data_IF_566282191875
#
_entry.id   IF_566282191875
#
_cell.length_a   1.000
_cell.length_b   1.000
_cell.length_c   1.000
_cell.angle_alpha   90.00
_cell.angle_beta   90.00
_cell.angle_gamma   90.00
#
_symmetry.space_group_name_H-M   'P 1'
#
loop_
_entity.id
_entity.type
_entity.pdbx_description
1 polymer ?
#
# COMPACT_ATOMS: atom_id res chain seq x y z
N UNK A 1 7.77 -80.60 11.53
CA UNK A 1 6.32 -80.42 11.34
C UNK A 1 5.75 -79.04 12.03
N UNK A 2 5.96 -77.63 11.13
CA UNK A 2 5.84 -76.89 11.55
C UNK A 2 4.47 -76.34 10.75
N UNK A 3 3.28 -75.60 11.95
CA UNK A 3 1.98 -75.43 11.37
C UNK A 3 2.02 -73.76 10.41
N UNK A 4 1.12 -74.06 9.58
CA UNK A 4 1.01 -73.01 8.46
C UNK A 4 0.08 -71.96 8.24
N UNK A 5 0.02 -71.88 9.92
CA UNK A 5 -1.29 -70.37 10.07
C UNK A 5 -1.45 -69.47 11.03
N UNK A 6 0.01 -68.71 11.30
CA UNK A 6 -0.35 -67.79 12.48
C UNK A 6 -0.71 -66.45 11.68
N UNK A 7 -2.25 -66.32 11.79
CA UNK A 7 -2.69 -65.40 11.84
C UNK A 7 -2.04 -63.79 12.31
N UNK A 8 -1.40 -62.93 11.25
CA UNK A 8 -0.76 -62.20 12.07
C UNK A 8 -1.76 -60.66 13.04
N UNK A 9 -2.78 -60.84 12.75
CA UNK A 9 -3.34 -60.35 13.70
C UNK A 9 -4.30 -60.81 14.71
N UNK A 10 -3.84 -62.41 15.24
CA UNK A 10 -4.09 -62.60 16.89
C UNK A 10 -3.08 -62.06 17.66
N UNK A 11 -1.91 -61.21 17.82
CA UNK A 11 -1.43 -60.32 18.86
C UNK A 11 -2.17 -59.53 19.11
N UNK A 12 -2.99 -59.26 18.24
CA UNK A 12 -4.22 -58.21 18.97
C UNK A 12 -5.39 -58.11 19.24
N UNK A 13 -5.83 -59.43 20.09
CA UNK A 13 -6.72 -60.22 20.38
C UNK A 13 -6.59 -60.05 21.93
N UNK A 14 -5.12 -60.03 22.33
CA UNK A 14 -4.72 -60.00 23.40
C UNK A 14 -4.79 -58.77 24.53
N UNK A 15 -5.78 -58.68 25.57
CA UNK A 15 -6.14 -57.72 26.19
C UNK A 15 -5.03 -57.19 26.98
N UNK A 16 -5.10 -55.65 26.50
CA UNK A 16 -3.84 -54.80 26.86
C UNK A 16 -3.63 -54.58 28.30
N UNK A 17 -2.94 -55.10 29.08
CA UNK A 17 -2.46 -54.61 30.09
C UNK A 17 -1.97 -53.45 30.47
N UNK A 18 -2.15 -52.27 30.86
CA UNK A 18 -1.75 -50.86 31.56
C UNK A 18 -0.25 -51.13 32.27
N UNK A 19 0.41 -50.91 31.57
CA UNK A 19 1.86 -50.78 32.41
C UNK A 19 2.05 -49.33 32.75
N UNK A 20 2.27 -49.13 34.11
CA UNK A 20 2.33 -47.88 34.25
C UNK A 20 3.76 -46.91 33.97
N UNK A 21 3.67 -45.95 33.56
CA UNK A 21 4.99 -45.32 33.03
C UNK A 21 6.29 -45.22 33.78
N UNK A 22 7.14 -45.59 33.22
CA UNK A 22 8.57 -45.30 33.56
C UNK A 22 8.64 -43.93 34.75
N UNK A 23 9.02 -44.45 36.18
CA UNK A 23 8.86 -43.03 36.88
C UNK A 23 9.40 -41.99 36.90
N UNK A 24 10.56 -41.99 35.72
CA UNK A 24 12.00 -41.19 35.56
C UNK A 24 11.05 -40.11 34.37
N UNK A 25 10.27 -40.90 33.37
CA UNK A 25 9.30 -40.30 32.55
C UNK A 25 8.55 -39.60 32.70
N UNK A 26 7.43 -40.14 34.05
CA UNK A 26 6.33 -39.43 34.55
C UNK A 26 6.83 -38.02 35.04
N UNK A 27 8.04 -38.21 35.92
CA UNK A 27 8.77 -37.34 36.91
C UNK A 27 8.79 -36.13 35.87
N UNK A 28 9.55 -36.54 34.62
CA UNK A 28 9.88 -35.42 33.56
C UNK A 28 8.98 -34.95 32.75
N UNK A 29 8.19 -35.68 32.58
CA UNK A 29 6.52 -35.39 32.13
C UNK A 29 5.42 -34.25 32.66
N UNK A 30 5.79 -34.36 34.21
CA UNK A 30 5.00 -33.50 35.04
C UNK A 30 6.01 -32.80 35.19
N UNK A 31 7.14 -32.37 35.42
CA UNK A 31 8.09 -31.19 35.10
C UNK A 31 7.90 -30.56 34.32
N UNK A 32 7.80 -30.82 32.60
CA UNK A 32 7.55 -29.86 31.74
C UNK A 32 6.33 -29.45 31.50
N UNK A 33 5.16 -30.13 32.03
CA UNK A 33 3.96 -29.47 32.53
C UNK A 33 3.70 -28.54 33.39
N UNK A 34 4.32 -28.55 34.44
CA UNK A 34 4.53 -28.02 35.60
C UNK A 34 4.96 -26.46 35.00
N UNK A 35 6.21 -26.48 34.24
CA UNK A 35 7.09 -25.30 33.35
C UNK A 35 5.87 -25.01 32.78
N UNK A 36 5.00 -25.49 31.86
CA UNK A 36 4.69 -24.97 30.60
C UNK A 36 3.01 -24.29 31.31
N UNK A 37 2.54 -24.52 32.57
CA UNK A 37 1.69 -24.17 33.40
C UNK A 37 2.01 -22.93 33.92
N UNK A 38 2.74 -23.02 34.98
CA UNK A 38 3.22 -22.14 35.65
C UNK A 38 4.30 -20.80 35.14
N UNK A 39 4.94 -21.08 34.69
CA UNK A 39 5.89 -19.80 33.64
C UNK A 39 4.86 -18.75 33.29
N UNK A 40 4.60 -17.44 33.53
CA UNK A 40 3.79 -16.62 32.69
C UNK A 40 4.60 -17.06 31.14
N UNK A 41 3.94 -17.30 30.20
CA UNK A 41 3.91 -17.15 28.82
C UNK A 41 3.84 -15.72 28.38
N UNK A 42 4.29 -15.36 28.34
CA UNK A 42 3.80 -13.50 28.09
C UNK A 42 4.27 -14.20 26.26
N UNK A 43 3.09 -14.65 26.01
CA UNK A 43 2.95 -14.93 24.37
C UNK A 43 1.83 -13.89 24.39
N UNK A 44 2.77 -12.42 23.29
CA UNK A 44 1.89 -11.47 22.69
C UNK A 44 1.12 -12.54 21.34
N UNK A 45 0.06 -12.94 20.92
CA UNK A 45 -0.68 -13.17 20.13
C UNK A 45 -0.11 -12.86 18.92
N UNK A 46 0.94 -12.80 18.31
CA UNK A 46 0.86 -11.95 17.25
C UNK A 46 1.08 -12.39 16.05
N UNK A 47 -0.66 -11.93 15.77
CA UNK A 47 -1.76 -12.05 14.39
C UNK A 47 -0.41 -11.01 12.91
N UNK A 48 0.80 -11.50 12.69
CA UNK A 48 1.08 -10.63 11.80
C UNK A 48 0.68 -10.67 11.04
N UNK A 49 -0.33 -10.30 10.21
CA UNK A 49 -1.22 -9.74 9.05
C UNK A 49 -0.74 -8.16 9.03
N UNK A 50 0.60 -7.72 7.95
CA UNK A 50 0.64 -6.63 7.55
C UNK A 50 -1.09 -6.33 6.25
N UNK A 51 -1.60 -5.56 6.69
CA UNK A 51 -3.01 -5.33 5.79
C UNK A 51 -2.38 -4.19 5.50
N UNK A 52 -1.55 -3.89 3.97
CA UNK A 52 -1.55 -2.56 3.64
C UNK A 52 -2.67 -1.72 3.50
N UNK A 53 -2.83 -0.35 3.86
CA UNK A 53 -4.02 0.56 3.06
C UNK A 53 -3.92 1.85 4.16
N UNK A 54 -4.13 2.86 3.76
CA UNK A 54 -3.76 4.26 3.43
C UNK A 54 -4.20 5.01 4.53
N UNK A 55 -3.66 5.64 5.26
CA UNK A 55 -3.64 6.80 5.99
C UNK A 55 -4.30 8.11 5.61
N UNK A 56 -5.35 8.54 5.90
CA UNK A 56 -6.30 9.91 6.33
C UNK A 56 -6.76 10.21 5.64
N UNK A 57 -8.05 10.00 5.72
CA UNK A 57 -9.26 11.33 5.47
C UNK A 57 -9.56 12.13 3.93
N UNK A 58 -9.48 11.28 3.31
CA UNK A 58 -10.67 11.69 1.77
C UNK A 58 -11.31 10.76 2.41
N UNK A 59 -12.74 11.05 2.23
CA UNK A 59 -13.79 10.23 2.34
C UNK A 59 -13.71 9.45 0.67
N UNK A 60 -12.88 8.65 0.38
CA UNK A 60 -12.77 7.64 -0.43
C UNK A 60 -13.86 7.16 -0.90
N UNK A 61 -14.42 6.66 -1.97
CA UNK A 61 -15.69 6.11 -2.00
C UNK A 61 -15.81 4.84 -2.06
N UNK A 62 -16.13 4.18 -0.66
CA UNK A 62 -16.59 2.86 -0.46
C UNK A 62 -16.63 2.21 -1.17
N UNK A 63 -16.03 0.98 -1.14
CA UNK A 63 -16.31 0.30 -2.35
C UNK A 63 -15.83 -1.33 -1.65
N UNK A 64 -16.00 -2.56 -2.32
CA UNK A 64 -15.82 -3.82 -2.54
C UNK A 64 -14.74 -3.62 -2.39
N UNK A 65 -14.01 -4.58 -1.54
CA UNK A 65 -12.77 -5.16 -2.22
C UNK A 65 -12.66 -6.95 -2.43
N UNK A 66 -11.91 -7.21 -3.13
CA UNK A 66 -11.83 -8.69 -3.32
C UNK A 66 -12.36 -9.79 -2.58
N UNK A 67 -12.23 -9.66 -1.32
CA UNK A 67 -12.39 -9.90 0.06
C UNK A 67 -13.41 -9.22 0.81
N UNK A 68 -14.85 -9.84 1.23
CA UNK A 68 -15.88 -9.00 1.67
C UNK A 68 -16.21 -10.12 3.08
N UNK A 69 -17.13 -9.32 4.33
CA UNK A 69 -17.62 -10.24 4.99
C UNK A 69 -19.08 -9.79 4.73
N UNK A 70 -19.75 -11.41 4.82
CA UNK A 70 -21.06 -11.37 4.71
C UNK A 70 -21.86 -11.57 5.95
N UNK A 71 -22.65 -10.64 6.55
CA UNK A 71 -23.25 -10.88 8.52
C UNK A 71 -24.43 -11.10 7.93
N UNK A 72 -24.69 -12.10 9.04
CA UNK A 72 -25.99 -12.72 8.91
C UNK A 72 -26.57 -12.64 10.26
N UNK A 73 -27.90 -12.05 10.73
CA UNK A 73 -28.26 -11.07 11.71
C UNK A 73 -29.49 -11.28 11.96
N UNK A 74 -30.29 -12.15 13.29
CA UNK A 74 -31.36 -12.01 13.83
C UNK A 74 -32.35 -10.98 13.34
N UNK A 75 -31.75 -9.97 13.04
CA UNK A 75 -33.06 -9.06 12.87
C UNK A 75 -31.57 -7.92 12.22
N UNK A 76 -32.02 -8.01 10.86
CA UNK A 76 -31.22 -7.15 9.71
C UNK A 76 -31.58 -5.31 9.57
N UNK A 77 -33.24 -5.44 10.26
CA UNK A 77 -33.64 -3.84 10.36
C UNK A 77 -33.12 -3.27 11.46
N UNK A 78 -32.73 -3.77 12.57
CA UNK A 78 -32.45 -3.33 14.02
C UNK A 78 -30.98 -3.05 13.56
N UNK A 79 -30.15 -3.75 12.86
CA UNK A 79 -29.06 -3.83 12.54
C UNK A 79 -28.70 -2.51 11.38
N UNK A 80 -29.49 -2.42 10.76
CA UNK A 80 -28.95 -1.37 9.44
C UNK A 80 -29.10 0.06 9.79
N UNK A 81 -29.80 -0.15 11.23
CA UNK A 81 -29.97 1.32 12.51
C UNK A 81 -28.90 1.22 13.37
N UNK A 82 -28.34 0.29 13.56
CA UNK A 82 -26.94 0.13 14.83
C UNK A 82 -26.10 0.64 14.39
N UNK A 83 -25.39 -0.02 13.08
CA UNK A 83 -24.32 0.28 12.65
C UNK A 83 -24.05 1.53 12.44
N UNK A 84 -24.50 2.39 11.77
CA UNK A 84 -24.99 3.64 11.82
C UNK A 84 -24.40 4.26 12.52
N UNK A 85 -25.46 3.96 14.02
CA UNK A 85 -25.01 4.61 15.34
C UNK A 85 -24.01 4.58 16.05
N UNK A 86 -23.01 2.92 15.91
CA UNK A 86 -22.20 2.48 16.74
C UNK A 86 -21.22 2.62 15.91
N UNK A 87 -21.17 2.68 15.04
CA UNK A 87 -19.71 2.73 13.70
C UNK A 87 -19.68 3.80 13.04
N UNK A 88 -20.59 4.39 13.01
CA UNK A 88 -20.89 5.68 11.90
C UNK A 88 -20.98 4.83 10.35
N UNK A 89 -21.37 3.82 10.44
CA UNK A 89 -21.33 3.09 8.72
C UNK A 89 -22.70 3.89 8.22
N UNK A 90 -22.54 3.76 6.64
CA UNK A 90 -23.01 4.47 5.41
C UNK A 90 -24.04 3.42 4.98
N UNK A 91 -25.27 3.37 4.88
CA UNK A 91 -26.16 2.49 4.45
C UNK A 91 -25.67 2.99 2.82
N UNK A 92 -25.62 1.55 1.78
CA UNK A 92 -25.82 1.59 0.33
C UNK A 92 -26.76 1.52 -0.09
N UNK A 93 -27.25 2.11 -0.78
CA UNK A 93 -28.96 1.97 -1.80
C UNK A 93 -29.75 1.58 -1.02
N UNK A 94 -30.72 0.81 -1.61
CA UNK A 94 -32.18 0.83 -0.93
C UNK A 94 -31.66 -1.13 -0.55
N UNK A 95 -32.16 -1.48 0.99
CA UNK A 95 -31.86 -2.82 1.01
C UNK A 95 -33.05 -3.85 0.19
N UNK A 96 -32.66 -4.85 -0.32
CA UNK A 96 -33.60 -5.68 -0.84
C UNK A 96 -34.68 -6.47 0.23
N UNK A 97 -35.72 -5.76 0.01
CA UNK A 97 -36.24 -6.39 1.19
C UNK A 97 -37.19 -7.64 0.23
N UNK A 98 -37.30 -9.08 1.08
CA UNK A 98 -37.99 -10.16 0.40
C UNK A 98 -39.82 -9.98 0.97
N UNK A 99 -40.35 -10.90 -0.28
CA UNK A 99 -42.19 -11.02 -0.03
C UNK A 99 -42.47 -11.22 1.50
N UNK A 100 -41.64 -11.73 2.62
CA UNK A 100 -41.82 -12.19 3.81
C UNK A 100 -41.80 -10.87 4.42
N UNK A 101 -41.11 -9.55 4.01
CA UNK A 101 -40.31 -8.91 4.54
C UNK A 101 -39.36 -8.36 5.33
N UNK A 102 -38.51 -9.97 5.23
CA UNK A 102 -36.99 -10.23 5.68
C UNK A 102 -35.95 -9.00 4.68
N UNK A 103 -34.91 -9.02 5.23
CA UNK A 103 -33.82 -8.03 4.39
C UNK A 103 -32.94 -9.17 3.94
N UNK A 104 -33.25 -9.96 2.50
CA UNK A 104 -32.57 -10.53 2.32
C UNK A 104 -30.77 -9.66 1.71
N UNK A 105 -30.67 -8.93 1.47
CA UNK A 105 -29.23 -8.41 1.12
C UNK A 105 -29.04 -6.52 1.44
N UNK A 106 -28.46 -6.20 2.35
CA UNK A 106 -28.07 -4.70 2.25
C UNK A 106 -26.65 -4.55 2.37
N UNK A 107 -25.84 -3.24 2.17
CA UNK A 107 -24.61 -3.32 1.76
C UNK A 107 -24.58 -1.77 2.96
N UNK A 108 -23.54 -1.76 4.00
CA UNK A 108 -22.61 -0.79 4.92
C UNK A 108 -21.61 -0.78 4.58
N UNK A 109 -21.17 0.88 4.28
CA UNK A 109 -20.08 1.23 4.28
C UNK A 109 -19.43 1.29 5.92
N UNK A 110 -18.53 1.46 6.14
CA UNK A 110 -17.76 2.14 7.19
C UNK A 110 -15.88 2.11 6.50
N UNK A 111 -15.95 3.76 6.66
CA UNK A 111 -14.63 4.47 6.10
C UNK A 111 -14.59 4.05 4.33
N UNK A 112 -13.61 3.60 3.78
CA UNK A 112 -13.11 2.86 2.13
C UNK A 112 -13.95 1.65 2.21
N UNK A 113 -14.27 0.85 2.82
CA UNK A 113 -14.84 -0.63 2.81
C UNK A 113 -16.64 -0.89 2.99
N UNK A 114 -16.79 -2.04 2.18
CA UNK A 114 -18.04 -2.05 2.21
C UNK A 114 -18.34 -3.81 2.86
N UNK A 115 -19.35 -4.04 3.69
CA UNK A 115 -19.24 -5.40 4.19
C UNK A 115 -21.34 -5.36 3.90
N UNK A 116 -21.49 -6.69 3.77
CA UNK A 116 -22.86 -7.09 3.43
C UNK A 116 -23.68 -7.17 4.28
N UNK A 117 -25.24 -7.33 4.81
CA UNK A 117 -25.69 -8.37 5.49
C UNK A 117 -27.22 -8.42 4.72
N UNK A 118 -27.50 -9.56 5.47
CA UNK A 118 -28.70 -10.09 5.66
C UNK A 118 -29.27 -10.59 6.96
N UNK A 119 -30.62 -11.28 6.72
CA UNK A 119 -31.25 -11.54 8.04
C UNK A 119 -31.16 -13.17 7.85
N UNK A 120 -31.47 -13.70 9.08
CA UNK A 120 -31.46 -15.21 8.77
C UNK A 120 -32.28 -15.72 7.97
N UNK A 121 -32.02 -17.15 7.27
CA UNK A 121 -32.56 -17.83 6.40
C UNK A 121 -31.97 -19.16 6.95
N UNK A 122 -33.02 -19.92 7.97
CA UNK A 122 -32.83 -21.16 8.56
C UNK A 122 -32.88 -22.26 7.40
N UNK A 123 -33.86 -22.24 6.51
CA UNK A 123 -34.50 -22.86 5.27
C UNK A 123 -33.29 -22.88 4.37
N UNK A 124 -32.47 -21.86 4.47
CA UNK A 124 -30.80 -22.06 3.52
C UNK A 124 -29.94 -22.44 4.40
N UNK A 125 -29.86 -22.86 5.54
CA UNK A 125 -28.81 -22.66 6.61
C UNK A 125 -27.83 -21.67 7.09
N UNK A 126 -28.55 -20.84 6.66
CA UNK A 126 -27.84 -19.07 7.04
C UNK A 126 -28.57 -18.85 8.35
N UNK A 127 -27.23 -18.94 9.16
CA UNK A 127 -27.81 -18.54 10.67
C UNK A 127 -27.02 -17.44 11.21
N UNK A 128 -26.86 -16.43 12.09
CA UNK A 128 -26.13 -15.83 12.88
C UNK A 128 -25.32 -16.35 13.64
N UNK A 129 -24.63 -15.56 14.56
CA UNK A 129 -24.15 -16.16 15.45
C UNK A 129 -24.59 -16.80 16.61
N UNK A 130 -25.63 -15.67 17.39
CA UNK A 130 -26.07 -16.69 18.07
C UNK A 130 -27.09 -17.85 17.77
N UNK A 131 -27.53 -18.35 16.84
CA UNK A 131 -28.55 -19.45 16.42
C UNK A 131 -27.09 -20.20 16.38
N UNK A 132 -26.19 -19.88 15.84
CA UNK A 132 -24.98 -20.90 16.09
C UNK A 132 -24.20 -21.47 17.00
N UNK A 133 -24.16 -20.44 17.99
CA UNK A 133 -23.84 -20.62 19.74
C UNK A 133 -22.01 -19.80 19.75
N UNK A 134 -22.10 -18.77 18.76
CA UNK A 134 -20.74 -17.85 18.85
C UNK A 134 -20.61 -17.31 17.54
N UNK A 135 -20.07 -16.07 17.52
CA UNK A 135 -18.92 -16.16 16.17
C UNK A 135 -17.69 -16.83 15.90
N UNK A 136 -17.84 -17.30 14.83
CA UNK A 136 -16.88 -18.04 14.42
C UNK A 136 -15.66 -17.16 14.14
N UNK A 137 -15.56 -16.20 13.11
CA UNK A 137 -14.72 -15.11 13.48
C UNK A 137 -14.71 -13.77 14.12
N UNK A 138 -13.55 -13.01 13.99
CA UNK A 138 -13.26 -11.88 14.39
C UNK A 138 -13.41 -11.29 13.10
N UNK A 139 -14.30 -9.48 12.98
CA UNK A 139 -14.09 -8.67 12.39
C UNK A 139 -12.93 -7.45 12.69
N UNK A 140 -12.11 -7.29 11.99
CA UNK A 140 -11.11 -6.54 12.23
C UNK A 140 -11.45 -4.66 11.55
N UNK A 141 -11.71 -3.72 12.52
CA UNK A 141 -11.74 -3.04 12.42
C UNK A 141 -10.99 -1.68 12.52
N UNK A 142 -10.98 -1.00 11.68
CA UNK A 142 -9.34 0.35 11.84
C UNK A 142 -10.33 1.50 11.62
N UNK A 143 -10.04 2.08 13.21
CA UNK A 143 -10.52 3.73 13.22
C UNK A 143 -9.76 4.93 13.33
N UNK A 144 -10.06 5.81 13.66
CA UNK A 144 -8.64 7.10 14.35
C UNK A 144 -9.30 7.17 15.77
N UNK A 145 -10.09 6.69 16.24
CA UNK A 145 -10.43 6.89 17.40
C UNK A 145 -11.10 5.78 18.17
N UNK A 146 -10.38 4.53 18.64
CA UNK A 146 -10.88 2.86 19.12
C UNK A 146 -11.80 3.51 20.77
N UNK A 147 -11.22 3.88 21.30
CA UNK A 147 -12.30 4.93 22.75
C UNK A 147 -13.61 5.28 22.39
N UNK A 148 -13.09 6.38 21.78
CA UNK A 148 -14.38 6.82 21.32
C UNK A 148 -15.68 5.87 20.54
N UNK A 149 -15.01 4.77 19.56
CA UNK A 149 -15.87 3.89 18.97
C UNK A 149 -16.57 3.01 19.51
N UNK A 150 -15.70 2.26 20.81
CA UNK A 150 -16.32 1.33 21.37
C UNK A 150 -17.07 1.73 22.76
N UNK A 151 -16.90 2.82 23.06
CA UNK A 151 -17.66 3.82 24.08
C UNK A 151 -19.00 3.69 23.21
N UNK A 152 -18.60 4.51 22.08
CA UNK A 152 -20.37 4.35 21.11
C UNK A 152 -20.94 3.06 21.25
N UNK A 153 -20.41 2.21 20.42
CA UNK A 153 -20.73 0.80 20.67
C UNK A 153 -21.08 -0.05 21.60
N UNK A 154 -20.69 0.31 23.06
CA UNK A 154 -21.17 0.01 24.43
C UNK A 154 -22.47 0.78 24.50
N UNK A 155 -22.38 1.79 24.38
CA UNK A 155 -23.74 2.61 24.82
C UNK A 155 -24.85 2.19 23.77
N UNK A 156 -24.66 1.95 22.83
CA UNK A 156 -25.80 1.54 21.61
C UNK A 156 -25.98 -0.38 21.93
N UNK A 157 -25.45 -0.73 22.79
CA UNK A 157 -25.67 -2.06 23.16
C UNK A 157 -25.28 -3.19 22.90
N UNK A 158 -23.48 -2.86 22.25
CA UNK A 158 -22.74 -3.85 22.31
C UNK A 158 -21.70 -4.58 23.76
N UNK A 159 -21.69 -5.32 23.87
CA UNK A 159 -21.06 -5.89 25.02
C UNK A 159 -19.74 -5.50 24.81
N UNK A 160 -18.71 -5.19 25.63
CA UNK A 160 -17.40 -5.10 25.77
C UNK A 160 -16.80 -6.30 26.45
N UNK A 161 -16.08 -7.27 25.34
CA UNK A 161 -14.93 -8.24 25.84
C UNK A 161 -13.81 -7.89 26.31
N UNK A 162 -13.06 -7.24 25.38
CA UNK A 162 -11.98 -6.68 25.89
C UNK A 162 -12.09 -5.35 25.96
N UNK A 163 -11.35 -4.71 27.26
CA UNK A 163 -11.26 -3.37 27.18
C UNK A 163 -10.47 -2.39 26.57
N UNK A 164 -10.48 -1.29 26.16
CA UNK A 164 -9.27 -0.66 25.43
C UNK A 164 -8.54 -0.54 26.06
N UNK A 165 -7.14 -0.61 25.28
CA UNK A 165 -5.64 -0.83 26.00
C UNK A 165 -4.72 -0.84 24.82
N UNK A 166 -3.83 -0.14 25.31
CA UNK A 166 -2.31 -0.18 24.22
C UNK A 166 -1.50 -1.42 24.00
N UNK A 167 -1.29 -1.37 23.29
CA UNK A 167 -0.62 -2.57 22.54
C UNK A 167 0.76 -1.99 21.12
N UNK A 168 1.47 -2.99 21.38
CA UNK A 168 3.03 -2.16 20.18
C UNK A 168 2.08 -1.80 19.02
N UNK A 169 1.28 -2.29 18.57
CA UNK A 169 0.83 -2.20 16.96
C UNK A 169 -0.58 -1.18 17.15
N UNK A 170 -0.84 -0.45 18.66
CA UNK A 170 -1.76 0.51 18.98
C UNK A 170 -2.67 0.16 19.45
N UNK A 171 -3.86 0.75 19.83
CA UNK A 171 -4.76 1.14 20.94
C UNK A 171 -5.85 -0.05 20.70
N UNK A 172 -6.22 -0.93 20.99
CA UNK A 172 -7.25 -1.63 20.46
C UNK A 172 -8.54 -2.32 21.63
N UNK A 173 -9.57 -2.71 21.60
CA UNK A 173 -10.36 -3.52 21.92
C UNK A 173 -11.47 -4.41 21.39
N UNK A 174 -12.09 -5.26 22.07
CA UNK A 174 -13.24 -6.25 21.41
C UNK A 174 -14.24 -5.54 22.18
N UNK A 175 -15.32 -5.79 21.21
CA UNK A 175 -16.54 -5.98 21.65
C UNK A 175 -17.35 -6.71 20.73
N UNK A 176 -18.52 -7.22 21.15
CA UNK A 176 -19.57 -7.94 20.60
C UNK A 176 -21.06 -7.45 20.18
N UNK A 177 -21.29 -7.24 18.81
CA UNK A 177 -22.04 -6.13 18.54
C UNK A 177 -23.41 -6.85 18.95
N UNK A 178 -24.87 -6.53 18.83
CA UNK A 178 -25.87 -7.05 19.41
C UNK A 178 -26.36 -8.04 18.58
N UNK A 179 -25.75 -8.20 17.76
CA UNK A 179 -25.93 -9.86 16.52
C UNK A 179 -25.58 -10.78 16.93
N UNK A 180 -24.37 -10.69 17.71
CA UNK A 180 -23.29 -11.74 18.48
C UNK A 180 -22.50 -11.77 17.51
N UNK A 181 -21.90 -11.16 16.58
CA UNK A 181 -20.74 -10.63 15.56
C UNK A 181 -19.19 -10.15 16.58
N UNK A 182 -18.66 -10.71 16.47
CA UNK A 182 -16.95 -10.06 17.46
C UNK A 182 -16.36 -9.18 16.55
N UNK A 183 -16.07 -8.03 16.95
CA UNK A 183 -15.11 -7.29 16.62
C UNK A 183 -13.85 -6.66 17.20
N UNK A 184 -13.00 -6.62 16.86
CA UNK A 184 -11.27 -6.54 17.46
C UNK A 184 -11.35 -4.73 16.57
N UNK A 185 -11.63 -3.89 17.46
CA UNK A 185 -11.53 -2.33 16.89
C UNK A 185 -10.01 -1.40 17.49
N UNK A 186 -9.43 -1.11 17.04
CA UNK A 186 -8.22 -0.89 16.85
C UNK A 186 -8.31 1.12 16.28
N UNK A 187 -7.38 1.69 16.96
CA UNK A 187 -6.23 3.03 16.43
C UNK A 187 -5.35 2.46 16.24
N UNK A 188 -4.39 2.44 15.04
CA UNK A 188 -3.02 1.91 14.69
C UNK A 188 -2.22 2.82 15.69
N UNK A 189 -0.76 2.16 16.06
CA UNK A 189 0.19 3.09 16.29
C UNK A 189 0.34 4.15 15.92
N UNK A 190 1.05 5.51 16.21
CA UNK A 190 1.16 6.91 15.47
C UNK A 190 2.38 6.19 13.95
N UNK A 191 3.50 5.72 14.31
CA UNK A 191 4.02 5.23 13.42
C UNK A 191 3.89 4.29 12.46
N UNK A 192 2.57 3.02 12.68
CA UNK A 192 2.28 2.42 11.91
C UNK A 192 1.23 3.38 11.16
N UNK A 193 0.35 4.34 11.71
CA UNK A 193 -0.54 5.55 10.96
C UNK A 193 0.18 6.57 9.82
N UNK A 194 1.51 6.64 10.55
CA UNK A 194 2.56 7.84 9.62
C UNK A 194 3.06 7.26 8.50
N UNK A 195 3.09 5.50 9.08
CA UNK A 195 3.19 5.18 7.78
C UNK A 195 2.44 4.74 6.70
N UNK A 196 3.47 5.94 5.74
CA UNK A 196 2.08 5.72 4.50
C UNK A 196 2.19 4.05 3.43
N UNK A 197 1.41 4.08 2.42
CA UNK A 197 1.83 2.51 1.97
C UNK A 197 2.76 2.19 1.41
N UNK A 198 2.53 1.30 1.43
CA UNK A 198 4.48 0.05 1.41
C UNK A 198 4.42 0.83 -0.60
N UNK A 199 5.27 1.17 -1.07
CA UNK A 199 5.57 1.12 -2.45
C UNK A 199 5.06 -0.41 -3.00
N UNK A 200 4.30 -0.46 -4.30
CA UNK A 200 3.98 -1.58 -4.84
C UNK A 200 5.05 -1.65 -5.86
N UNK A 201 4.80 -3.37 -6.60
CA UNK A 201 6.03 -3.21 -7.58
C UNK A 201 5.59 -2.45 -9.15
N UNK A 202 6.25 -1.64 -9.36
CA UNK A 202 5.80 -0.29 -10.71
C UNK A 202 5.94 0.77 -9.83
N UNK A 203 5.60 1.30 -8.45
CA UNK A 203 5.79 2.44 -7.74
C UNK A 203 7.35 3.18 -7.88
N UNK A 204 7.37 4.60 -8.22
CA UNK A 204 8.37 4.79 -8.34
C UNK A 204 8.76 4.76 -6.69
N UNK A 205 10.17 4.64 -6.57
CA UNK A 205 10.45 5.05 -4.49
C UNK A 205 11.78 5.92 -4.73
N UNK A 206 12.30 6.29 -5.91
CA UNK A 206 13.35 7.36 -5.77
C UNK A 206 13.59 7.73 -7.37
N UNK A 207 14.38 8.78 -7.33
CA UNK A 207 14.56 9.83 -8.46
C UNK A 207 15.96 10.86 -8.24
N UNK A 208 16.47 10.66 -10.21
CA UNK A 208 17.76 11.23 -9.67
C UNK A 208 17.55 11.71 -10.80
N UNK A 209 17.56 13.37 -10.59
CA UNK A 209 18.25 14.29 -11.28
C UNK A 209 18.66 14.22 -11.99
N UNK A 210 19.14 13.57 -13.47
CA UNK A 210 20.62 13.91 -14.08
C UNK A 210 20.45 15.45 -14.84
N UNK A 211 22.45 16.02 -14.78
CA UNK A 211 22.16 16.94 -14.89
C UNK A 211 23.99 17.42 -15.35
N UNK A 212 24.22 18.44 -16.05
CA UNK A 212 26.25 18.45 -16.47
C UNK A 212 26.44 18.65 -15.29
N UNK A 213 26.02 19.60 -14.63
CA UNK A 213 26.78 20.41 -13.38
C UNK A 213 25.73 20.11 -12.02
N UNK A 214 26.20 19.44 -11.37
CA UNK A 214 25.19 19.37 -10.16
C UNK A 214 25.04 20.81 -8.98
N UNK A 215 26.34 21.20 -8.69
CA UNK A 215 26.30 22.26 -7.98
C UNK A 215 25.56 23.93 -8.68
N UNK A 216 26.02 23.41 -10.01
CA UNK A 216 24.52 24.90 -10.93
C UNK A 216 23.41 24.40 -10.09
N UNK A 217 22.85 22.91 -10.40
CA UNK A 217 21.45 22.92 -10.64
C UNK A 217 20.90 22.63 -9.38
N UNK A 218 21.63 22.44 -8.24
CA UNK A 218 21.45 22.64 -7.02
C UNK A 218 21.35 24.18 -6.01
N UNK A 219 21.64 25.28 -6.72
CA UNK A 219 21.75 26.75 -6.74
C UNK A 219 20.69 26.92 -7.36
N UNK A 220 20.59 26.28 -8.11
CA UNK A 220 18.72 26.87 -9.02
C UNK A 220 17.94 26.27 -8.85
N UNK A 221 17.92 24.94 -8.39
CA UNK A 221 16.50 24.08 -7.34
C UNK A 221 16.40 25.12 -5.93
N UNK A 222 17.37 25.33 -5.49
CA UNK A 222 17.27 25.98 -3.97
C UNK A 222 16.39 27.65 -4.13
N UNK A 223 17.20 28.12 -5.41
CA UNK A 223 16.32 29.58 -5.33
C UNK A 223 15.01 29.04 -6.08
N UNK A 224 14.46 28.07 -6.85
CA UNK A 224 13.44 28.55 -7.15
C UNK A 224 11.89 27.25 -6.62
N UNK A 225 12.75 26.25 -6.12
CA UNK A 225 12.00 25.35 -5.34
C UNK A 225 12.39 25.51 -3.39
N UNK A 226 13.32 25.78 -3.12
CA UNK A 226 13.26 26.22 -1.76
C UNK A 226 14.24 24.76 -0.80
N UNK A 227 14.65 23.89 -2.12
CA UNK A 227 15.19 22.31 -2.01
C UNK A 227 16.56 23.03 -1.04
N UNK A 228 16.69 22.08 0.04
CA UNK A 228 17.91 21.56 0.64
C UNK A 228 18.50 20.07 0.02
N UNK A 229 20.09 20.64 0.89
CA UNK A 229 21.20 19.19 0.52
C UNK A 229 21.47 18.68 1.24
N UNK A 230 21.59 17.09 1.55
CA UNK A 230 22.98 16.41 2.00
C UNK A 230 23.65 16.30 1.22
N UNK A 231 25.26 15.72 0.90
CA UNK A 231 26.26 15.33 -0.04
C UNK A 231 25.63 13.85 -0.04
N UNK A 232 25.95 13.24 -1.31
CA UNK A 232 25.48 12.06 -2.23
C UNK A 232 27.15 11.21 -1.65
N UNK A 233 26.76 9.82 -2.12
CA UNK A 233 27.89 9.29 -2.27
C UNK A 233 28.72 9.19 -3.05
N UNK A 234 28.89 10.68 -3.78
CA UNK A 234 29.94 11.18 -5.03
C UNK A 234 29.61 12.36 -4.62
N UNK A 235 31.15 12.85 -4.93
CA UNK A 235 31.12 14.90 -5.41
C UNK A 235 30.31 14.83 -6.32
N UNK A 236 29.46 14.75 -7.28
CA UNK A 236 28.58 14.11 -8.26
C UNK A 236 27.27 14.38 -7.69
N UNK A 237 26.85 13.67 -6.33
CA UNK A 237 25.40 13.73 -6.15
C UNK A 237 24.97 14.59 -4.92
N UNK A 238 23.96 15.42 -5.14
CA UNK A 238 22.84 15.62 -3.87
C UNK A 238 21.96 14.62 -3.54
N UNK A 239 21.08 14.75 -2.34
CA UNK A 239 20.76 13.92 -1.92
C UNK A 239 19.84 15.04 -1.01
N UNK A 240 18.14 15.24 -1.85
CA UNK A 240 17.77 16.37 -1.16
C UNK A 240 16.72 16.15 0.20
N UNK A 241 16.33 17.29 0.96
CA UNK A 241 16.02 16.94 1.99
C UNK A 241 14.74 17.54 2.28
N UNK A 242 14.10 17.17 3.19
CA UNK A 242 12.29 17.17 3.77
C UNK A 242 11.79 17.27 2.58
N UNK A 243 11.79 16.70 2.06
CA UNK A 243 10.39 16.17 1.17
C UNK A 243 10.10 14.71 1.15
N UNK A 244 8.97 14.54 1.19
CA UNK A 244 8.25 13.07 1.43
C UNK A 244 8.82 12.24 0.45
N UNK A 245 8.69 12.40 -0.60
CA UNK A 245 9.48 11.78 -1.62
C UNK A 245 10.93 11.96 -1.66
N UNK A 246 11.78 10.58 -1.61
CA UNK A 246 13.18 9.95 -2.02
C UNK A 246 13.65 10.90 -3.41
N UNK A 247 14.76 12.11 -2.96
CA UNK A 247 15.22 12.47 -4.73
C UNK A 247 16.65 12.68 -4.52
N UNK A 248 17.42 12.81 -5.52
CA UNK A 248 18.71 13.53 -5.51
C UNK A 248 18.99 13.82 -6.98
N UNK A 249 20.36 14.72 -7.03
CA UNK A 249 20.66 15.00 -8.05
C UNK A 249 21.88 14.74 -8.71
N UNK A 250 22.76 14.34 -9.69
CA UNK A 250 23.39 13.55 -10.16
C UNK A 250 24.14 14.32 -11.50
N UNK A 251 25.34 15.24 -11.43
CA UNK A 251 26.07 15.73 -11.77
C UNK A 251 26.77 14.98 -13.53
N UNK A 252 27.31 15.69 -14.23
CA UNK A 252 28.49 14.44 -15.21
C UNK A 252 27.79 14.39 -16.13
N UNK A 253 26.26 14.30 -16.19
CA UNK A 253 25.28 13.89 -17.13
C UNK A 253 25.48 14.69 -18.74
N UNK A 254 25.66 14.23 -19.67
CA UNK A 254 25.21 15.47 -21.12
C UNK A 254 23.72 15.31 -20.87
N UNK A 255 23.10 14.08 -20.96
CA UNK A 255 22.01 13.68 -21.11
C UNK A 255 20.93 13.69 -19.99
N UNK A 256 20.12 15.37 -19.93
CA UNK A 256 19.34 15.58 -19.25
C UNK A 256 17.94 15.16 -19.23
N UNK A 257 17.49 14.51 -18.13
CA UNK A 257 16.64 13.96 -17.52
C UNK A 257 16.21 13.29 -15.90
N UNK A 258 14.96 13.17 -15.64
CA UNK A 258 15.15 12.47 -14.65
C UNK A 258 14.91 10.36 -14.40
N UNK A 259 16.26 9.83 -13.68
CA UNK A 259 16.20 8.46 -13.71
C UNK A 259 15.35 8.16 -12.58
N UNK A 260 13.94 7.39 -13.11
CA UNK A 260 13.46 6.41 -12.16
C UNK A 260 14.19 5.17 -11.40
N UNK A 261 13.73 5.15 -10.38
CA UNK A 261 13.89 3.87 -9.69
C UNK A 261 12.80 3.28 -9.24
N UNK A 262 12.51 2.05 -9.94
CA UNK A 262 11.16 1.56 -9.99
C UNK A 262 11.06 0.17 -8.62
N UNK A 263 10.24 0.27 -7.70
CA UNK A 263 10.04 -0.81 -6.43
C UNK A 263 9.93 -1.83 -7.35
N UNK A 264 10.33 -3.12 -6.79
CA UNK A 264 10.25 -4.75 -7.46
C UNK A 264 10.19 -5.53 -5.91
N UNK A 265 9.25 -6.59 -6.03
CA UNK A 265 9.34 -7.51 -5.08
C UNK A 265 10.70 -8.57 -4.98
N UNK A 266 11.44 -8.84 -6.33
CA UNK A 266 12.43 -9.49 -6.54
C UNK A 266 13.55 -8.59 -7.60
N UNK A 267 14.69 -8.59 -7.32
CA UNK A 267 15.32 -7.49 -8.47
C UNK A 267 16.12 -8.75 -9.42
N UNK A 268 16.49 -10.11 -8.74
CA UNK A 268 16.92 -11.07 -9.93
C UNK A 268 15.63 -11.20 -11.14
N UNK A 269 14.66 -11.55 -10.17
CA UNK A 269 13.56 -11.86 -11.34
C UNK A 269 13.32 -10.74 -12.52
N UNK A 270 12.66 -9.21 -11.71
CA UNK A 270 13.18 -8.22 -12.62
C UNK A 270 13.97 -7.88 -13.92
N UNK A 271 15.38 -8.26 -13.08
CA UNK A 271 16.29 -8.55 -14.09
C UNK A 271 16.07 -9.14 -15.07
N UNK A 272 16.09 -10.65 -14.89
CA UNK A 272 15.36 -11.36 -15.97
C UNK A 272 14.33 -10.80 -17.28
N UNK A 273 13.22 -10.07 -16.40
CA UNK A 273 12.00 -10.00 -17.24
C UNK A 273 12.28 -8.87 -18.20
N UNK A 274 13.55 -7.87 -17.37
CA UNK A 274 14.16 -6.80 -18.34
C UNK A 274 14.34 -7.50 -19.64
N UNK A 275 15.83 -8.45 -19.34
CA UNK A 275 16.43 -9.02 -20.40
C UNK A 275 15.62 -9.38 -21.21
N UNK A 276 14.97 -10.38 -21.18
CA UNK A 276 14.01 -10.97 -21.49
C UNK A 276 12.89 -10.17 -22.50
N UNK A 277 12.61 -9.01 -22.08
CA UNK A 277 11.57 -7.66 -22.90
C UNK A 277 12.86 -6.91 -23.92
N UNK A 278 13.94 -7.31 -24.15
CA UNK A 278 15.11 -6.82 -24.91
C UNK A 278 15.65 -5.66 -24.29
N UNK A 279 15.76 -5.32 -23.02
CA UNK A 279 16.42 -4.23 -22.32
C UNK A 279 17.76 -5.00 -21.56
N UNK A 280 18.36 -3.86 -20.98
CA UNK A 280 19.36 -4.29 -20.42
C UNK A 280 19.41 -3.96 -19.16
N UNK A 281 20.27 -4.79 -18.44
CA UNK A 281 20.78 -4.29 -16.75
C UNK A 281 21.61 -4.94 -15.75
N UNK A 282 22.49 -4.51 -15.44
CA UNK A 282 23.62 -4.90 -14.57
C UNK A 282 23.16 -6.17 -13.53
N UNK A 283 24.22 -6.72 -13.23
CA UNK A 283 23.93 -7.46 -11.90
C UNK A 283 23.07 -6.95 -10.88
N UNK A 284 22.34 -7.58 -9.78
CA UNK A 284 21.96 -7.16 -8.85
C UNK A 284 22.90 -6.90 -7.65
N UNK A 285 22.75 -5.62 -6.95
CA UNK A 285 24.30 -5.31 -5.94
C UNK A 285 23.07 -4.60 -4.61
N UNK A 286 23.85 -5.03 -3.36
CA UNK A 286 23.37 -4.77 -2.30
C UNK A 286 23.95 -3.61 -2.24
N UNK A 287 23.08 -2.61 -1.52
CA UNK A 287 23.20 -1.30 -0.84
C UNK A 287 22.79 -1.24 0.14
N UNK A 288 22.83 -0.03 1.22
CA UNK A 288 22.60 0.30 2.35
C UNK A 288 21.14 0.58 2.08
N UNK A 289 20.19 0.99 1.19
CA UNK A 289 18.96 1.11 1.15
C UNK A 289 18.01 0.59 0.19
N UNK A 290 19.15 -0.77 0.01
CA UNK A 290 18.21 -1.69 -0.51
C UNK A 290 18.76 -2.77 -1.88
N UNK A 291 18.33 -3.82 -2.31
CA UNK A 291 19.35 -4.41 -3.73
C UNK A 291 18.77 -3.69 -4.58
N UNK A 292 19.77 -3.65 -5.83
CA UNK A 292 19.52 -2.71 -6.72
C UNK A 292 19.92 -3.11 -8.00
N UNK A 293 19.93 -2.57 -9.34
CA UNK A 293 20.53 -3.11 -10.46
C UNK A 293 19.78 -1.57 -11.30
N UNK A 294 21.05 -1.29 -11.79
CA UNK A 294 20.55 -0.24 -13.04
C UNK A 294 20.16 -0.92 -14.30
N UNK A 295 19.58 0.04 -15.44
CA UNK A 295 18.73 -0.82 -16.30
C UNK A 295 18.84 0.15 -17.69
N UNK A 296 18.47 -0.13 -18.70
CA UNK A 296 17.97 0.77 -20.18
C UNK A 296 17.51 -0.36 -20.72
N UNK A 297 15.74 0.80 -21.00
CA UNK A 297 14.70 -0.30 -22.12
C UNK A 297 15.11 -0.84 -22.98
N UNK A 298 14.23 -1.17 -24.00
CA UNK A 298 14.42 -1.68 -25.69
C UNK A 298 14.97 -0.24 -26.64
N UNK A 299 14.40 1.04 -25.57
CA UNK A 299 14.50 2.70 -26.58
C UNK A 299 15.91 3.19 -25.76
N UNK A 300 16.35 2.95 -25.18
CA UNK A 300 17.41 3.78 -24.68
C UNK A 300 16.96 4.38 -23.01
N UNK A 301 16.20 4.50 -22.29
CA UNK A 301 15.80 5.17 -21.57
C UNK A 301 16.30 4.19 -20.07
N UNK A 302 17.08 4.95 -19.27
CA UNK A 302 17.72 4.20 -18.15
C UNK A 302 16.72 4.81 -17.29
N UNK A 303 16.79 3.86 -16.24
CA UNK A 303 16.05 3.70 -15.06
C UNK A 303 17.01 2.12 -14.03
N UNK A 304 16.36 2.15 -12.71
CA UNK A 304 16.79 1.54 -11.97
C UNK A 304 15.29 0.43 -11.31
N UNK A 305 15.83 -0.73 -11.10
CA UNK A 305 14.49 -1.75 -9.82
C UNK A 305 14.97 -1.83 -8.62
N UNK A 306 14.85 -1.50 -8.05
CA UNK A 306 15.09 -1.77 -6.71
C UNK A 306 14.07 -3.00 -5.20
N UNK A 307 14.47 -3.33 -4.82
CA UNK A 307 13.65 -4.05 -3.08
C UNK A 307 13.60 -3.38 -2.29
N UNK A 308 12.47 -2.73 -2.08
CA UNK A 308 12.22 -1.45 -0.80
C UNK A 308 12.36 -2.70 0.45
N UNK A 309 12.89 -1.87 0.81
CA UNK A 309 13.64 -2.53 2.80
C UNK A 309 11.87 -2.21 3.21
N UNK A 310 12.10 -2.74 4.82
CA UNK A 310 10.56 -2.91 5.64
C UNK A 310 10.38 -1.14 5.98
N UNK A 311 10.58 -0.33 5.63
CA UNK A 311 11.05 0.82 5.26
C UNK A 311 10.88 1.84 3.87
N UNK A 312 10.56 0.89 3.20
CA UNK A 312 10.12 1.90 1.85
C UNK A 312 8.70 2.32 1.44
N UNK A 313 8.56 3.42 2.03
CA UNK A 313 7.50 4.51 2.18
C UNK A 313 6.64 4.62 0.79
N UNK A 314 5.58 4.88 0.41
CA UNK A 314 5.03 5.59 -0.67
C UNK A 314 5.36 7.33 -0.41
N UNK A 315 5.37 8.04 -1.10
CA UNK A 315 5.27 9.92 -0.64
C UNK A 315 3.76 10.05 -0.44
N UNK A 316 3.62 11.24 0.02
CA UNK A 316 1.94 11.62 0.72
C UNK A 316 1.62 11.69 -0.74
N UNK A 317 0.04 11.45 -0.31
CA UNK A 317 -0.76 11.25 -1.90
C UNK A 317 -1.14 13.29 -2.41
N UNK A 318 -1.17 14.03 -1.50
CA UNK A 318 -0.80 15.41 -2.26
C UNK A 318 0.43 15.96 -1.69
N UNK A 319 1.06 16.35 -3.50
CA UNK A 319 2.38 17.11 -3.09
C UNK A 319 2.36 18.20 -2.63
N UNK A 320 3.48 18.44 -1.65
CA UNK A 320 4.17 20.07 -1.19
C UNK A 320 4.77 20.80 -2.16
N UNK A 321 4.80 21.79 -1.89
CA UNK A 321 5.67 22.67 -2.68
C UNK A 321 7.37 22.41 -3.08
N UNK A 322 7.46 21.46 -4.03
CA UNK A 322 9.04 21.63 -3.84
C UNK A 322 9.10 19.93 -4.26
N UNK A 323 7.61 19.57 -4.34
CA UNK A 323 7.52 17.94 -4.63
C UNK A 323 6.96 17.52 -5.88
N UNK A 324 7.20 16.37 -6.27
CA UNK A 324 7.03 15.82 -7.92
C UNK A 324 5.14 15.49 -7.78
N UNK A 325 4.53 16.26 -8.95
CA UNK A 325 2.81 16.06 -8.70
C UNK A 325 2.91 15.54 -10.31
N UNK A 326 3.97 15.41 -11.60
CA UNK A 326 3.09 14.83 -12.16
C UNK A 326 4.75 14.40 -12.57
N UNK A 327 4.58 12.98 -13.37
CA UNK A 327 5.89 12.52 -14.18
C UNK A 327 4.99 11.86 -16.05
N UNK A 328 5.84 13.11 -16.39
CA UNK A 328 6.05 12.35 -18.28
C UNK A 328 7.33 11.90 -18.42
N UNK A 329 6.84 10.61 -18.97
CA UNK A 329 7.48 9.84 -20.27
C UNK A 329 7.76 10.28 -21.56
N UNK A 330 8.70 11.33 -22.31
CA UNK A 330 8.43 11.44 -23.21
C UNK A 330 9.72 10.18 -23.93
N UNK A 331 8.87 9.09 -25.29
CA UNK A 331 9.62 8.63 -25.71
C UNK A 331 9.15 8.12 -27.04
N UNK A 332 10.35 7.41 -27.73
CA UNK A 332 10.37 7.51 -29.21
C UNK A 332 9.09 6.78 -29.85
N UNK A 333 8.53 5.73 -28.94
CA UNK A 333 7.70 4.55 -29.39
C UNK A 333 6.61 4.74 -28.29
N UNK A 334 5.71 4.94 -28.05
CA UNK A 334 4.82 4.80 -26.99
C UNK A 334 4.64 3.08 -26.86
N UNK A 335 4.01 2.50 -28.12
CA UNK A 335 3.33 1.16 -28.07
C UNK A 335 4.68 0.41 -27.43
N UNK A 336 5.92 0.79 -28.13
CA UNK A 336 6.79 -0.42 -27.41
C UNK A 336 7.23 -0.10 -25.89
N UNK A 337 7.41 1.04 -25.62
CA UNK A 337 7.09 1.25 -24.38
C UNK A 337 6.31 0.65 -23.35
N UNK A 338 5.13 0.67 -23.82
CA UNK A 338 3.55 0.03 -22.62
C UNK A 338 4.06 -1.41 -23.06
N UNK A 339 4.15 -1.86 -24.12
CA UNK A 339 4.80 -3.57 -24.20
C UNK A 339 6.13 -3.79 -23.39
N UNK A 340 7.29 -3.06 -22.92
CA UNK A 340 8.12 -3.20 -22.10
C UNK A 340 7.80 -3.05 -20.58
N UNK A 341 6.78 -2.17 -20.09
CA UNK A 341 6.81 -1.69 -19.02
C UNK A 341 5.53 -2.79 -18.76
N UNK A 342 4.91 -2.91 -19.62
CA UNK A 342 3.75 -3.40 -18.86
C UNK A 342 4.03 -5.14 -18.71
N UNK A 343 5.01 -5.22 -19.19
CA UNK A 343 5.79 -6.84 -19.00
C UNK A 343 6.70 -6.58 -17.71
N UNK A 344 7.55 -5.95 -17.71
CA UNK A 344 8.56 -5.42 -16.62
C UNK A 344 7.88 -5.52 -15.34
N UNK A 345 6.89 -4.33 -14.98
CA UNK A 345 6.42 -3.74 -13.96
C UNK A 345 5.13 -4.48 -13.42
N UNK A 346 4.12 -4.78 -14.81
CA UNK A 346 2.40 -5.43 -14.75
C UNK A 346 1.94 -3.52 -15.30
N UNK A 347 2.98 -2.84 -15.35
CA UNK A 347 1.87 -1.40 -15.68
C UNK A 347 1.08 -1.71 -16.80
N UNK A 348 -0.53 -1.29 -16.63
CA UNK A 348 -1.52 -1.13 -17.05
C UNK A 348 -1.81 0.57 -18.07
N UNK A 349 -2.55 0.46 -19.22
CA UNK A 349 -2.18 1.96 -19.53
C UNK A 349 -3.54 2.61 -20.30
N UNK A 350 -4.11 3.75 -19.73
CA UNK A 350 -5.46 3.94 -20.12
C UNK A 350 -4.99 5.32 -21.03
N UNK A 351 -5.69 5.58 -22.34
CA UNK A 351 -5.54 7.11 -23.11
C UNK A 351 -5.58 8.02 -22.52
N UNK A 352 -4.61 8.82 -22.68
CA UNK A 352 -5.01 9.77 -22.35
C UNK A 352 -5.37 11.13 -23.10
N UNK A 353 -5.25 12.41 -22.65
CA UNK A 353 -6.06 13.39 -24.02
C UNK A 353 -5.32 13.85 -25.08
N UNK A 354 -3.91 14.01 -24.62
CA UNK A 354 -3.02 14.02 -26.23
C UNK A 354 -2.24 13.55 -27.24
N UNK A 355 -1.98 13.70 -28.13
CA UNK A 355 -1.55 12.93 -29.07
C UNK A 355 -0.98 11.72 -28.59
N UNK A 356 -0.95 10.54 -29.19
CA UNK A 356 -0.42 9.54 -28.51
C UNK A 356 0.24 9.50 -26.75
N UNK A 357 -0.52 9.99 -25.89
CA UNK A 357 -0.62 10.24 -25.07
C UNK A 357 -1.30 8.64 -23.81
N UNK A 358 -1.12 8.28 -23.22
CA UNK A 358 -0.91 7.46 -22.05
C UNK A 358 -1.27 7.87 -20.36
N UNK A 359 -1.61 7.30 -19.60
CA UNK A 359 -1.48 6.91 -18.27
C UNK A 359 -1.16 5.89 -17.42
N UNK A 360 -0.55 5.64 -16.82
CA UNK A 360 0.36 4.04 -16.43
C UNK A 360 -0.28 3.74 -14.79
N UNK A 361 -0.77 2.69 -14.94
CA UNK A 361 -1.94 2.32 -14.03
C UNK A 361 -1.48 0.75 -13.39
N UNK A 362 -1.16 1.00 -11.97
CA UNK A 362 -1.13 -0.44 -11.02
C UNK A 362 -2.61 -0.92 -10.13
N UNK A 363 -3.33 -2.10 -10.60
CA UNK A 363 -4.31 -2.53 -10.58
C UNK A 363 -5.33 -1.98 -10.88
N UNK A 364 -5.56 -0.78 -11.85
CA UNK A 364 -6.64 -0.24 -11.87
C UNK A 364 -6.60 1.50 -11.22
N UNK A 365 -5.10 1.54 -10.30
CA UNK A 365 -4.92 2.67 -9.81
C UNK A 365 -3.82 3.76 -10.22
N UNK A 366 -3.58 4.79 -10.28
CA UNK A 366 -2.57 5.64 -11.16
C UNK A 366 -1.08 5.13 -10.12
N UNK A 367 0.07 4.97 -11.34
CA UNK A 367 1.32 4.74 -10.88
C UNK A 367 1.39 6.07 -10.17
N UNK A 368 2.45 5.71 -8.62
CA UNK A 368 2.43 7.09 -7.95
C UNK A 368 3.60 8.27 -8.89
N UNK A 369 2.97 9.51 -8.43
CA UNK A 369 3.73 10.39 -9.46
C UNK A 369 2.74 10.73 -9.93
N UNK A 370 1.52 9.93 -10.30
CA UNK A 370 0.69 10.63 -11.71
C UNK A 370 1.38 9.91 -12.95
N UNK A 371 1.90 9.31 -13.09
CA UNK A 371 3.03 8.94 -14.64
C UNK A 371 1.81 9.09 -16.10
N UNK A 372 2.73 10.18 -16.80
CA UNK A 372 1.82 10.43 -18.29
C UNK A 372 3.02 9.75 -19.00
N UNK A 373 2.85 9.21 -20.43
CA UNK A 373 3.58 8.65 -21.35
C UNK A 373 3.13 9.29 -22.30
N UNK A 374 3.74 9.74 -23.55
CA UNK A 374 3.60 10.21 -24.82
C UNK A 374 4.79 10.12 -25.79
N UNK A 375 4.48 9.27 -27.01
CA UNK A 375 5.47 9.12 -28.10
C UNK A 375 6.08 10.16 -28.67
N UNK A 376 6.81 9.80 -30.05
CA UNK A 376 7.40 10.71 -30.83
C UNK A 376 8.00 11.52 -31.26
N UNK A 377 9.24 11.38 -29.70
CA UNK A 377 10.15 12.19 -29.04
C UNK A 377 11.41 11.47 -29.77
N UNK A 378 12.75 12.01 -29.85
CA UNK A 378 13.52 11.63 -30.82
C UNK A 378 14.75 10.94 -30.24
N UNK A 379 14.58 11.07 -28.74
CA UNK A 379 15.30 10.26 -27.38
C UNK A 379 14.39 9.88 -26.11
N UNK A 380 14.38 9.02 -25.14
CA UNK A 380 13.57 9.02 -23.94
C UNK A 380 13.70 10.03 -23.17
N UNK A 381 13.07 10.76 -22.35
CA UNK A 381 13.04 11.78 -21.11
C UNK A 381 12.07 11.77 -20.58
N UNK A 382 12.35 11.84 -18.93
CA UNK A 382 11.30 12.48 -18.15
C UNK A 382 11.90 13.81 -17.82
N UNK A 383 10.67 14.46 -17.44
CA UNK A 383 10.11 15.52 -17.68
C UNK A 383 9.12 15.84 -16.12
N UNK A 384 9.38 15.98 -15.32
CA UNK A 384 9.13 16.09 -13.91
C UNK A 384 8.12 17.43 -14.13
N UNK A 385 7.24 17.44 -13.53
CA UNK A 385 6.31 18.79 -12.90
C UNK A 385 6.36 18.63 -11.13
N UNK A 386 6.84 20.32 -10.91
CA UNK A 386 7.07 20.21 -9.76
C UNK A 386 5.81 20.97 -9.16
N UNK A 387 5.16 20.72 -7.83
CA UNK A 387 4.22 21.44 -7.14
C UNK A 387 4.79 22.70 -6.20
N UNK A 388 4.30 23.65 -6.93
CA UNK A 388 4.59 25.02 -5.64
C UNK A 388 3.03 25.91 -5.70
N UNK A 389 3.54 26.58 -4.30
CA UNK A 389 2.36 26.97 -3.88
C UNK A 389 1.52 28.74 -4.42
N UNK A 390 2.58 28.78 -4.96
CA UNK A 390 2.29 30.18 -5.91
C UNK A 390 3.17 30.19 -7.17
N UNK A 391 2.60 30.25 -8.53
CA UNK A 391 3.25 29.80 -9.63
C UNK A 391 4.03 31.01 -10.50
N UNK A 392 3.25 32.33 -10.21
CA UNK A 392 3.79 33.75 -10.53
C UNK A 392 5.05 33.66 -9.79
N UNK A 393 5.27 33.83 -8.63
CA UNK A 393 6.76 33.82 -7.76
C UNK A 393 7.45 32.41 -8.53
N UNK A 394 7.51 30.71 -8.38
CA UNK A 394 8.14 30.58 -8.97
C UNK A 394 8.57 30.85 -10.29
N UNK A 395 7.27 31.26 -11.45
CA UNK A 395 8.31 31.41 -12.51
C UNK A 395 9.31 32.09 -12.16
N UNK A 396 8.78 33.52 -12.02
CA UNK A 396 9.95 34.52 -11.77
C UNK A 396 11.09 34.26 -11.34
N UNK A 397 11.04 33.51 -10.15
CA UNK A 397 12.25 32.64 -9.51
C UNK A 397 13.60 31.71 -10.40
N UNK A 398 12.82 31.08 -11.35
CA UNK A 398 13.21 30.46 -12.43
C UNK A 398 13.97 31.58 -13.64
N UNK A 399 13.11 32.40 -14.37
CA UNK A 399 13.85 33.55 -14.47
C UNK A 399 15.14 33.82 -13.92
N UNK A 400 15.02 34.43 -12.61
CA UNK A 400 16.07 35.12 -11.87
C UNK A 400 17.35 34.33 -11.74
N UNK A 401 16.74 33.46 -11.85
CA UNK A 401 17.94 32.13 -11.52
C UNK A 401 18.80 31.73 -12.86
N UNK A 402 18.23 32.25 -13.91
CA UNK A 402 18.70 32.42 -15.06
C UNK A 402 18.65 31.21 -16.04
N UNK A 403 17.61 30.47 -15.73
CA UNK A 403 16.16 29.65 -16.80
C UNK A 403 15.55 30.58 -17.34
N UNK A 404 14.67 29.58 -18.22
CA UNK A 404 13.22 30.03 -19.07
C UNK A 404 11.90 29.41 -18.57
N UNK A 405 11.36 30.14 -18.77
CA UNK A 405 9.76 29.69 -18.45
C UNK A 405 8.50 31.08 -19.32
N UNK A 406 7.62 29.77 -19.61
CA UNK A 406 6.11 30.45 -20.07
C UNK A 406 5.67 31.22 -19.42
N UNK A 407 4.95 31.80 -19.72
CA UNK A 407 3.46 32.88 -19.22
C UNK A 407 2.88 31.27 -18.26
N UNK A 408 2.75 31.54 -17.19
CA UNK A 408 1.72 30.60 -16.69
C UNK A 408 -0.11 30.62 -17.33
N UNK A 409 -0.20 29.51 -17.50
CA UNK A 409 -1.61 29.46 -17.90
C UNK A 409 -2.73 28.38 -17.33
N UNK A 410 -3.91 28.57 -17.19
CA UNK A 410 -4.69 27.93 -16.75
C UNK A 410 -5.47 26.10 -17.37
N UNK A 411 -5.07 25.44 -16.85
CA UNK A 411 -5.00 24.02 -17.64
C UNK A 411 -6.43 23.53 -16.25
N UNK A 412 -6.98 22.15 -17.57
CA UNK A 412 -8.11 21.59 -16.40
C UNK A 412 -7.55 20.75 -15.20
N UNK A 413 -6.11 20.96 -15.01
CA UNK A 413 -5.72 20.15 -13.51
C UNK A 413 -5.15 21.77 -12.58
N UNK A 414 -4.66 22.93 -12.96
CA UNK A 414 -4.46 23.36 -12.41
C UNK A 414 -4.28 24.41 -12.99
N UNK A 415 -2.76 25.52 -12.34
CA UNK A 415 -2.16 26.20 -13.00
C UNK A 415 -0.75 25.71 -13.97
N UNK A 416 -0.24 25.84 -15.30
CA UNK A 416 0.80 25.08 -15.04
C UNK A 416 1.79 25.94 -16.10
N UNK A 417 3.04 26.44 -16.20
CA UNK A 417 4.24 26.61 -16.60
C UNK A 417 5.28 25.34 -16.74
N UNK A 418 5.90 25.73 -18.83
CA UNK A 418 6.80 24.86 -19.10
C UNK A 418 7.94 25.68 -18.86
N UNK A 419 9.31 25.19 -18.31
CA UNK A 419 10.39 25.74 -18.02
C UNK A 419 11.31 25.17 -18.17
N UNK A 420 13.07 25.70 -18.07
CA UNK A 420 14.21 25.05 -18.36
C UNK A 420 14.70 25.12 -17.47
N UNK A 421 15.87 24.39 -16.98
CA UNK A 421 16.99 25.30 -15.83
C UNK A 421 18.14 26.58 -16.38
N UNK A 422 18.81 26.75 -15.95
CA UNK A 422 20.13 27.58 -16.17
C UNK A 422 21.28 27.15 -17.25
N UNK A 423 20.51 25.26 -17.15
CA UNK A 423 21.67 24.36 -17.71
C UNK A 423 20.86 23.96 -18.84
N UNK A 424 19.44 24.04 -19.19
CA UNK A 424 18.25 23.71 -20.15
C UNK A 424 18.29 21.91 -20.04
N UNK A 425 17.98 21.58 -18.64
CA UNK A 425 17.51 20.91 -17.94
C UNK A 425 15.68 21.26 -17.75
N UNK A 426 14.36 20.42 -18.76
CA UNK A 426 13.10 20.89 -18.92
C UNK A 426 12.22 20.04 -17.44
N UNK A 427 11.48 20.70 -17.59
CA UNK A 427 10.04 20.91 -16.34
C UNK A 427 8.97 21.46 -16.20
N UNK A 428 8.27 21.48 -15.50
CA UNK A 428 6.60 21.66 -15.01
C UNK A 428 7.08 22.65 -14.00
N UNK A 429 6.12 23.49 -13.85
CA UNK A 429 5.69 24.01 -12.39
C UNK A 429 4.01 23.91 -12.57
N UNK A 430 3.52 23.65 -11.41
CA UNK A 430 2.25 23.02 -11.17
C UNK A 430 1.61 23.65 -9.58
N UNK A 431 0.69 24.55 -9.78
CA UNK A 431 -0.48 24.70 -8.94
C UNK A 431 -1.94 24.22 -8.89
N UNK A 432 -2.25 23.90 -7.82
CA UNK A 432 -2.98 22.88 -7.57
C UNK A 432 -4.26 22.97 -6.82
#
# INVERSE_FOLDING_TARGET
MSDPSADPFEALREPVRPVDPDPIFAERLRERLRRALLEPTGGIMTTGTIIDRPAGAATGEARLHTLNAYLTVDDARRALEWYPRAFGARVLGEPTVMPDGRIGHAELAVGDSVFMLADEWPELALAGPRARGGASVSLYLRVPDVDAVVDRAVREGATLDRPVADAPYGRNGVVYDPFGHRWMIITPAPEEAAAGPRLRTGDIGYVSLWVPDVERAAAFYQAVLGWRYQPGSSEQGRMVEGLSQPMGLWGGREHRTLMPCFAVEDVHEAVRRIRDAGGEATEPRTEPYGRVADCTDDQGMAFAVFEPGEGGRAPADRPRHGEISYLTFEVPDSARFRAFFGHVLGWEFVRGRVEDGWEARIDGTPVRYMVGLQGGHERPAVVPMYAVDDIDVAVQNVRAAGGTATEPSRESYGMSSYCSDDQGTRFYLGQH
#
